data_IF_407703536967
#
_entry.id   IF_407703536967
#
_cell.length_a   1.000
_cell.length_b   1.000
_cell.length_c   1.000
_cell.angle_alpha   90.00
_cell.angle_beta   90.00
_cell.angle_gamma   90.00
#
_symmetry.space_group_name_H-M   'P 1'
#
loop_
_entity.id
_entity.type
_entity.pdbx_description
1 polymer ?
#
# COMPACT_ATOMS: atom_id res chain seq x y z
N UNK A 1 16.79 0.41 -9.50
CA UNK A 1 15.19 0.52 -10.02
C UNK A 1 14.29 -0.03 -11.14
N UNK A 2 15.10 -0.37 -12.23
CA UNK A 2 14.26 -1.63 -13.34
C UNK A 2 13.25 -2.77 -13.10
N UNK A 3 13.87 -3.55 -11.23
CA UNK A 3 13.50 -4.51 -10.93
C UNK A 3 12.34 -4.17 -10.55
N UNK A 4 11.80 -3.21 -9.47
CA UNK A 4 10.66 -3.20 -9.17
C UNK A 4 9.76 -2.87 -10.13
N UNK A 5 9.56 -1.80 -11.07
CA UNK A 5 8.39 -1.77 -12.37
C UNK A 5 8.31 -3.41 -12.94
N UNK A 6 9.43 -3.92 -12.70
CA UNK A 6 8.74 -5.34 -13.69
C UNK A 6 8.34 -6.22 -12.50
N UNK A 7 8.61 -6.24 -11.66
CA UNK A 7 8.41 -7.38 -10.50
C UNK A 7 6.81 -7.16 -10.29
N UNK A 8 6.85 -5.51 -9.88
CA UNK A 8 4.84 -5.42 -9.50
C UNK A 8 4.02 -5.19 -10.68
N UNK A 9 4.66 -4.97 -12.25
CA UNK A 9 3.63 -5.12 -13.18
C UNK A 9 2.62 -6.09 -13.42
N UNK A 10 3.71 -7.28 -13.47
CA UNK A 10 2.29 -8.45 -13.04
C UNK A 10 1.73 -9.00 -11.37
N UNK A 11 1.92 -8.14 -10.68
CA UNK A 11 1.35 -8.94 -9.34
C UNK A 11 0.00 -8.58 -9.21
N UNK A 12 -0.42 -9.62 -8.79
CA UNK A 12 -1.81 -9.95 -8.52
C UNK A 12 -2.45 -9.09 -7.16
N UNK A 13 -1.60 -8.33 -6.18
CA UNK A 13 -1.59 -7.42 -5.24
C UNK A 13 -2.66 -6.67 -5.75
N UNK A 14 -3.80 -6.02 -6.01
CA UNK A 14 -4.89 -5.19 -6.77
C UNK A 14 -5.93 -4.60 -5.74
N UNK A 15 -6.09 -3.62 -5.31
CA UNK A 15 -7.26 -3.24 -4.87
C UNK A 15 -8.76 -3.11 -5.49
N UNK A 16 -9.80 -2.86 -4.96
CA UNK A 16 -11.14 -3.08 -5.51
C UNK A 16 -11.15 -2.05 -7.13
N UNK A 17 -10.56 -1.51 -7.40
CA UNK A 17 -10.42 -0.20 -8.39
C UNK A 17 -9.57 -1.10 -9.35
N UNK A 18 -8.77 -2.18 -9.35
CA UNK A 18 -7.58 -2.92 -10.35
C UNK A 18 -6.08 -1.81 -9.90
N UNK A 19 -6.11 -0.70 -9.17
CA UNK A 19 -4.93 -0.64 -9.09
C UNK A 19 -3.98 -1.23 -8.48
N UNK A 20 -2.64 -0.68 -8.18
CA UNK A 20 -1.99 -1.43 -7.39
C UNK A 20 -2.17 -1.37 -5.83
N UNK A 21 -2.41 -2.39 -5.04
CA UNK A 21 -2.55 -2.11 -3.82
C UNK A 21 -0.93 -1.74 -2.73
N UNK A 22 -0.90 -0.89 -2.32
CA UNK A 22 0.15 -0.80 -1.03
C UNK A 22 -0.54 -1.21 0.21
N UNK A 23 0.26 -2.29 0.40
CA UNK A 23 -0.39 -3.43 1.68
C UNK A 23 0.63 -3.32 2.72
N UNK A 24 0.22 -3.81 4.30
CA UNK A 24 0.31 -3.10 5.58
C UNK A 24 0.51 -4.53 6.20
N UNK A 25 1.86 -4.36 7.39
CA UNK A 25 1.53 -5.18 8.06
C UNK A 25 2.08 -4.66 9.47
N UNK A 26 1.49 -4.43 10.81
CA UNK A 26 1.72 -4.23 11.97
C UNK A 26 3.01 -4.99 12.56
N UNK A 27 3.50 -4.38 12.93
CA UNK A 27 4.94 -5.32 14.17
C UNK A 27 5.17 -4.09 15.15
N UNK A 28 6.52 -4.58 15.91
CA UNK A 28 7.09 -4.15 16.94
C UNK A 28 8.20 -3.35 15.85
N UNK A 29 8.77 -1.64 16.90
CA UNK A 29 9.47 -0.71 16.38
C UNK A 29 10.42 -1.88 15.99
N UNK A 30 11.07 -2.71 17.10
CA UNK A 30 12.10 -3.03 17.02
C UNK A 30 12.52 -4.28 15.73
N UNK A 31 11.36 -4.53 14.69
CA UNK A 31 11.33 -5.38 14.37
C UNK A 31 12.32 -5.00 12.99
N UNK A 32 12.97 -6.24 12.89
CA UNK A 32 14.29 -6.28 11.61
C UNK A 32 13.35 -6.87 10.36
N UNK A 33 13.13 -6.07 9.66
CA UNK A 33 12.12 -6.30 8.30
C UNK A 33 13.35 -7.18 7.49
N UNK A 34 14.44 -6.97 7.24
CA UNK A 34 15.24 -8.13 6.78
C UNK A 34 15.02 -9.79 7.31
N UNK A 35 14.12 -9.90 8.37
CA UNK A 35 13.77 -11.01 9.22
C UNK A 35 11.83 -11.40 8.42
N UNK A 36 11.81 -10.56 7.67
CA UNK A 36 10.55 -10.85 7.53
C UNK A 36 10.14 -12.74 6.85
N UNK A 37 9.43 -13.32 7.55
CA UNK A 37 9.12 -14.75 7.11
C UNK A 37 8.44 -14.98 6.84
N UNK A 38 8.52 -16.45 5.56
CA UNK A 38 7.37 -17.01 5.24
C UNK A 38 6.22 -16.71 5.80
N UNK A 39 5.06 -16.52 4.94
CA UNK A 39 3.74 -16.48 5.60
C UNK A 39 3.39 -15.10 6.38
N UNK A 40 4.30 -14.11 6.34
CA UNK A 40 3.94 -12.98 7.51
C UNK A 40 2.87 -12.46 6.54
N UNK A 41 1.54 -11.52 7.17
CA UNK A 41 0.28 -11.08 6.72
C UNK A 41 0.40 -10.07 6.38
N UNK A 42 -0.09 -9.65 5.21
CA UNK A 42 0.32 -7.85 4.78
C UNK A 42 -1.10 -7.52 4.31
N UNK A 43 -2.04 -6.92 5.07
CA UNK A 43 -3.86 -6.46 4.69
C UNK A 43 -3.68 -5.00 3.92
N UNK A 44 -4.60 -4.58 4.44
CA UNK A 44 -5.24 -3.21 4.11
C UNK A 44 -4.67 -2.59 5.45
N UNK A 45 -4.33 -0.94 4.95
CA UNK A 45 -4.35 -0.06 6.18
C UNK A 45 -5.16 -0.46 7.48
N UNK A 46 -5.98 -0.62 7.57
CA UNK A 46 -7.29 -0.47 8.69
C UNK A 46 -6.67 -1.75 9.62
N UNK A 47 -6.80 -3.01 8.46
CA UNK A 47 -6.65 -4.25 9.49
C UNK A 47 -5.41 -4.73 9.78
N UNK A 48 -4.43 -3.88 9.24
CA UNK A 48 -2.86 -3.62 10.24
C UNK A 48 -2.95 -3.11 11.05
N UNK A 49 -3.60 -1.76 11.33
CA UNK A 49 -3.76 -0.54 13.25
C UNK A 49 -4.39 -1.82 13.97
N UNK A 50 -5.92 -2.76 13.47
CA UNK A 50 -6.39 -3.45 14.45
C UNK A 50 -4.72 -4.26 15.68
N UNK A 51 -4.18 -4.85 14.47
CA UNK A 51 -3.03 -5.17 15.41
C UNK A 51 -1.74 -4.50 15.84
N UNK A 52 -2.16 -3.21 16.16
CA UNK A 52 -1.03 -2.17 16.47
C UNK A 52 -1.69 -2.50 18.05
N UNK A 53 -0.33 -2.62 18.84
CA UNK A 53 -0.54 -2.15 20.22
C UNK A 53 -0.10 -0.53 20.57
N UNK A 54 -0.96 -0.04 21.26
CA UNK A 54 -0.61 1.49 21.86
C UNK A 54 0.17 2.07 21.90
N UNK A 55 1.05 1.16 22.54
CA UNK A 55 2.78 1.77 22.48
C UNK A 55 3.60 0.68 22.02
N UNK A 56 4.20 1.60 20.85
CA UNK A 56 5.57 0.45 20.67
C UNK A 56 5.80 -0.14 19.15
N UNK A 57 4.72 -0.47 18.35
CA UNK A 57 4.32 -1.17 17.17
C UNK A 57 3.96 0.00 16.20
N UNK A 58 4.66 -0.06 14.43
CA UNK A 58 4.69 0.79 13.64
C UNK A 58 3.92 -0.41 12.63
N UNK A 59 3.31 0.34 11.31
CA UNK A 59 3.47 0.10 10.15
C UNK A 59 4.71 -0.21 8.77
N UNK A 60 4.69 -1.18 8.66
CA UNK A 60 6.03 -1.61 7.88
C UNK A 60 4.19 -1.22 6.13
N UNK A 61 5.09 -0.81 4.96
CA UNK A 61 4.27 -0.88 4.41
C UNK A 61 5.02 -1.13 2.55
N UNK A 62 4.57 -1.95 1.78
CA UNK A 62 4.88 -2.50 0.76
C UNK A 62 3.85 -2.79 -0.21
N UNK A 63 4.79 -3.25 -1.24
CA UNK A 63 4.35 -3.63 -2.75
C UNK A 63 4.69 -4.99 -2.58
N UNK A 64 3.90 -6.08 -3.25
CA UNK A 64 3.94 -7.47 -3.19
C UNK A 64 4.32 -8.17 -4.92
N UNK A 65 5.05 -8.61 -4.50
CA UNK A 65 5.38 -9.17 -5.94
C UNK A 65 4.81 -11.32 -5.80
N UNK A 66 3.31 -11.05 -5.75
CA UNK A 66 2.78 -12.24 -5.95
C UNK A 66 1.86 -12.21 -7.16
N UNK A 67 2.13 -13.16 -8.26
CA UNK A 67 1.62 -13.46 -9.08
C UNK A 67 0.59 -14.18 -9.62
N UNK A 68 0.55 -15.21 -8.87
CA UNK A 68 -0.78 -16.36 -8.81
C UNK A 68 -0.75 -16.70 -7.16
N UNK A 69 -1.73 -16.02 -6.60
CA UNK A 69 -2.02 -16.71 -5.08
C UNK A 69 -2.95 -17.19 -5.55
N UNK A 70 -2.79 -18.28 -4.30
CA UNK A 70 -4.00 -19.60 -3.88
C UNK A 70 -4.83 -18.50 -3.06
N UNK A 71 -6.07 -18.84 -3.70
CA UNK A 71 -7.08 -18.19 -2.66
C UNK A 71 -7.72 -19.23 -1.56
N UNK A 72 -7.58 -18.78 -0.51
CA UNK A 72 -7.90 -19.56 0.63
C UNK A 72 -8.78 -19.07 1.49
N UNK A 73 -9.41 -19.89 2.41
CA UNK A 73 -10.63 -19.55 3.75
C UNK A 73 -9.76 -18.61 4.60
N UNK A 74 -10.32 -17.69 5.60
CA UNK A 74 -9.66 -16.92 6.27
C UNK A 74 -8.95 -17.86 7.17
N UNK A 75 -7.97 -17.24 7.41
CA UNK A 75 -6.68 -17.75 8.45
C UNK A 75 -6.55 -16.86 9.57
N UNK A 76 -7.21 -17.69 10.33
CA UNK A 76 -7.78 -16.56 11.50
C UNK A 76 -6.43 -16.22 12.76
N UNK A 77 -6.48 -16.74 13.72
CA UNK A 77 -4.94 -15.84 14.70
C UNK A 77 -4.01 -17.16 14.89
N UNK A 78 -4.69 -18.33 13.79
CA UNK A 78 -3.31 -19.20 14.20
C UNK A 78 -2.66 -19.18 12.63
N UNK A 79 -1.22 -18.92 12.62
CA UNK A 79 -0.49 -18.65 11.57
C UNK A 79 0.20 -20.26 11.32
N UNK A 80 0.05 -21.40 11.99
CA UNK A 80 0.62 -22.32 12.29
C UNK A 80 1.06 -22.76 10.37
N UNK A 81 2.16 -23.69 9.86
CA UNK A 81 1.94 -24.38 8.84
C UNK A 81 1.04 -25.83 8.75
N UNK A 82 0.54 -25.87 9.91
CA UNK A 82 -0.85 -27.44 9.84
C UNK A 82 -1.83 -26.39 9.69
N UNK A 83 -2.23 -25.15 10.37
CA UNK A 83 -3.46 -24.44 10.33
C UNK A 83 -3.47 -23.97 8.99
N UNK A 84 -2.24 -23.58 8.33
CA UNK A 84 -2.19 -23.12 6.78
C UNK A 84 -2.79 -24.30 5.89
N UNK A 85 -2.09 -25.20 6.41
CA UNK A 85 -2.33 -26.55 5.31
C UNK A 85 -3.88 -26.85 5.36
N UNK A 86 -4.37 -26.46 6.73
CA UNK A 86 -5.88 -27.27 6.84
C UNK A 86 -6.75 -26.80 6.03
N UNK A 87 -6.68 -25.09 6.37
CA UNK A 87 -7.44 -23.70 5.68
C UNK A 87 -7.35 -23.90 3.97
N UNK A 88 -6.20 -25.31 3.26
CA UNK A 88 -6.05 -25.10 2.01
C UNK A 88 -6.78 -26.08 1.70
N UNK A 89 -6.38 -27.37 2.05
CA UNK A 89 -7.41 -28.62 2.10
C UNK A 89 -8.72 -28.15 1.88
N UNK A 90 -9.40 -27.48 2.89
CA UNK A 90 -10.64 -27.58 3.19
C UNK A 90 -11.16 -25.94 1.79
N UNK A 91 -10.46 -25.08 1.63
CA UNK A 91 -10.51 -24.72 0.65
C UNK A 91 -10.19 -25.39 -0.70
N UNK A 92 -9.44 -25.90 -1.35
CA UNK A 92 -8.92 -26.51 -2.24
C UNK A 92 -8.71 -28.08 -2.08
N UNK A 93 -9.62 -29.28 -1.92
CA UNK A 93 -9.37 -30.47 -1.67
C UNK A 93 -8.92 -31.42 -2.43
N UNK A 94 -7.63 -31.98 -2.17
CA UNK A 94 -7.00 -32.81 -3.27
C UNK A 94 -5.25 -32.32 -3.47
N UNK A 95 -5.63 -30.90 -2.88
CA UNK A 95 -3.94 -30.17 -3.16
C UNK A 95 -2.94 -31.02 -2.15
N UNK A 96 -3.64 -30.96 -0.99
CA UNK A 96 -2.65 -31.07 0.22
C UNK A 96 -2.83 -32.68 1.02
N UNK A 97 -4.04 -33.15 0.34
CA UNK A 97 -4.42 -34.54 0.68
C UNK A 97 -3.53 -35.28 1.21
N UNK A 98 -2.76 -35.80 0.33
CA UNK A 98 -1.14 -36.56 0.57
C UNK A 98 -0.21 -36.94 0.85
N UNK A 99 -0.12 -34.90 1.44
CA UNK A 99 0.91 -34.49 1.98
C UNK A 99 0.99 -33.81 3.71
N UNK A 100 -0.63 -33.88 3.76
CA UNK A 100 -0.72 -33.40 5.44
C UNK A 100 -0.22 -34.33 6.57
N UNK A 101 0.05 -35.52 6.18
CA UNK A 101 0.07 -36.47 7.17
C UNK A 101 1.78 -36.24 7.64
N UNK A 102 2.80 -36.05 6.27
CA UNK A 102 3.38 -36.25 6.25
C UNK A 102 3.98 -35.12 7.00
N UNK A 103 4.02 -34.15 6.37
CA UNK A 103 4.32 -32.37 7.20
C UNK A 103 4.32 -32.34 8.52
N UNK A 104 2.72 -33.09 9.05
CA UNK A 104 2.38 -33.02 10.68
C UNK A 104 3.72 -33.81 11.19
N UNK A 105 4.28 -34.64 10.50
CA UNK A 105 5.73 -35.13 11.29
C UNK A 105 6.85 -34.96 11.27
N UNK A 106 7.21 -33.38 10.41
CA UNK A 106 7.78 -32.88 10.51
C UNK A 106 8.87 -31.57 11.63
N UNK A 107 9.95 -31.66 11.62
CA UNK A 107 10.11 -30.67 12.35
C UNK A 107 9.25 -28.80 12.25
N UNK A 108 9.00 -28.22 13.07
CA UNK A 108 8.50 -26.58 12.44
C UNK A 108 8.87 -25.96 11.79
N UNK A 109 10.00 -25.83 11.91
CA UNK A 109 10.96 -25.43 10.19
C UNK A 109 10.90 -25.50 9.38
N UNK A 110 10.52 -27.12 9.40
CA UNK A 110 10.65 -27.95 7.94
C UNK A 110 9.42 -28.00 7.80
N UNK A 111 8.15 -27.67 8.53
CA UNK A 111 7.02 -27.86 7.76
C UNK A 111 6.37 -26.37 6.68
N UNK A 112 7.26 -25.63 7.50
CA UNK A 112 7.47 -24.40 6.43
C UNK A 112 7.75 -24.62 5.28
N UNK A 113 8.70 -25.08 5.12
CA UNK A 113 9.72 -25.15 3.76
C UNK A 113 8.73 -26.45 2.64
N UNK A 114 8.32 -27.33 3.71
CA UNK A 114 7.51 -27.81 2.90
C UNK A 114 6.38 -27.55 2.09
N UNK A 115 5.75 -27.23 3.12
CA UNK A 115 4.68 -26.17 2.35
C UNK A 115 4.68 -25.37 1.54
N UNK A 116 5.55 -24.65 1.33
CA UNK A 116 5.89 -23.52 0.46
C UNK A 116 6.69 -24.42 -0.68
N UNK A 117 7.05 -25.21 -1.20
CA UNK A 117 7.78 -26.56 -1.62
C UNK A 117 6.33 -26.80 -2.64
N UNK A 118 5.34 -27.20 -2.15
CA UNK A 118 4.18 -27.86 -2.28
C UNK A 118 3.30 -26.99 -2.74
N UNK A 119 3.46 -25.90 -2.99
CA UNK A 119 2.37 -24.68 -3.02
C UNK A 119 3.22 -23.93 -4.66
N UNK A 120 4.41 -24.11 -4.17
CA UNK A 120 5.18 -23.87 -5.74
C UNK A 120 5.42 -24.44 -7.09
N UNK A 121 4.93 -26.16 -6.49
CA UNK A 121 5.04 -27.04 -7.23
C UNK A 121 3.91 -27.03 -7.78
N UNK A 122 2.74 -26.97 -7.02
CA UNK A 122 1.12 -26.29 -7.90
C UNK A 122 0.70 -25.21 -8.86
N UNK A 123 2.49 -24.20 -8.71
CA UNK A 123 2.18 -23.14 -9.21
C UNK A 123 1.97 -22.05 -9.14
N UNK A 124 1.82 -22.06 -7.55
CA UNK A 124 1.34 -20.50 -6.32
C UNK A 124 2.52 -20.10 -6.03
N UNK A 125 2.59 -18.88 -5.80
CA UNK A 125 3.65 -17.91 -4.91
C UNK A 125 3.53 -16.57 -4.46
N UNK A 126 2.07 -17.44 -3.56
CA UNK A 126 1.37 -16.72 -2.46
C UNK A 126 0.70 -17.09 -1.84
N UNK A 127 -0.42 -16.86 -1.22
CA UNK A 127 -1.87 -16.99 -0.22
C UNK A 127 -2.71 -15.57 -0.62
N UNK A 128 -3.95 -15.48 -0.42
CA UNK A 128 -4.62 -14.74 -0.36
C UNK A 128 -6.29 -14.96 0.32
N UNK A 129 -6.86 -14.04 0.97
CA UNK A 129 -8.22 -14.45 1.70
C UNK A 129 -8.73 -13.04 1.73
N UNK A 130 -10.31 -13.52 2.17
CA UNK A 130 -11.46 -12.44 2.59
C UNK A 130 -11.18 -12.39 4.01
N UNK A 131 -10.78 -11.21 4.48
CA UNK A 131 -10.64 -11.31 6.22
C UNK A 131 -11.78 -11.08 6.40
N UNK A 132 -12.54 -11.84 7.75
CA UNK A 132 -13.80 -11.63 7.90
C UNK A 132 -13.86 -11.09 9.76
N UNK A 133 -12.57 -10.45 9.71
CA UNK A 133 -12.43 -10.31 11.58
C UNK A 133 -11.74 -8.49 11.90
N UNK A 134 -10.94 -8.62 11.23
CA UNK A 134 -9.85 -7.14 11.23
C UNK A 134 -10.72 -6.19 9.95
N UNK A 135 -11.08 -6.56 9.41
CA UNK A 135 -11.10 -5.57 8.54
C UNK A 135 -12.61 -6.23 7.43
N UNK A 136 -13.61 -6.63 7.71
CA UNK A 136 -14.77 -7.23 7.11
C UNK A 136 -14.83 -6.73 5.38
N UNK A 137 -14.02 -8.10 4.59
CA UNK A 137 -14.91 -8.16 3.05
C UNK A 137 -13.51 -7.74 3.04
N UNK A 138 -12.22 -6.86 3.32
CA UNK A 138 -10.61 -6.86 2.35
C UNK A 138 -10.03 -8.15 2.23
N UNK A 139 -9.12 -7.91 1.30
CA UNK A 139 -8.05 -8.83 0.93
C UNK A 139 -6.74 -8.72 2.07
N UNK A 140 -6.48 -10.20 2.61
CA UNK A 140 -5.06 -10.36 3.19
C UNK A 140 -4.27 -10.96 2.30
N UNK A 141 -2.81 -10.77 2.16
CA UNK A 141 -1.98 -11.50 1.21
C UNK A 141 -0.91 -12.07 2.36
N UNK A 142 -0.89 -13.36 1.41
CA UNK A 142 0.57 -13.76 2.12
C UNK A 142 2.00 -14.28 1.32
N UNK A 143 2.96 -13.90 1.50
CA UNK A 143 4.04 -14.26 0.99
C UNK A 143 4.62 -15.51 1.25
N UNK A 144 5.43 -16.30 0.43
CA UNK A 144 5.87 -17.42 0.37
C UNK A 144 7.48 -17.21 0.42
N UNK A 145 8.03 -15.66 0.25
CA UNK A 145 9.20 -15.70 0.06
C UNK A 145 9.79 -14.03 0.58
N UNK A 146 10.60 -13.88 1.32
CA UNK A 146 11.18 -12.59 1.41
C UNK A 146 11.08 -11.38 0.14
N UNK A 147 11.98 -11.79 -0.67
CA UNK A 147 12.10 -11.63 -1.90
C UNK A 147 10.66 -10.99 -2.82
N UNK A 148 10.03 -10.85 -2.47
CA UNK A 148 8.29 -10.78 -2.47
C UNK A 148 8.04 -9.32 -2.02
N UNK A 149 8.87 -9.22 -1.33
CA UNK A 149 8.65 -8.32 -0.29
C UNK A 149 9.23 -6.15 -1.16
N UNK A 150 8.51 -5.92 -1.72
CA UNK A 150 9.14 -4.39 -2.28
C UNK A 150 8.82 -3.03 -1.42
N UNK A 151 9.57 -2.83 -0.10
CA UNK A 151 9.64 -2.21 0.65
C UNK A 151 9.39 -0.56 -0.09
N UNK A 152 8.19 -0.22 0.25
CA UNK A 152 8.25 1.25 0.48
C UNK A 152 8.83 2.27 0.77
N UNK A 153 8.71 2.06 2.23
CA UNK A 153 9.10 2.34 3.48
C UNK A 153 9.20 1.46 4.13
N UNK A 154 10.88 1.40 5.51
CA UNK A 154 11.07 0.91 6.44
C UNK A 154 12.18 2.04 7.15
N UNK A 155 11.47 2.95 7.61
CA UNK A 155 11.90 3.60 8.57
C UNK A 155 11.91 3.32 9.85
N UNK A 156 13.08 3.84 10.61
CA UNK A 156 13.39 3.42 12.17
C UNK A 156 12.56 4.20 13.30
N UNK A 157 11.75 5.48 12.06
CA UNK A 157 11.11 6.22 12.70
C UNK A 157 9.32 5.83 12.62
N UNK A 158 8.73 5.82 13.68
CA UNK A 158 7.33 5.52 14.29
C UNK A 158 6.30 6.11 12.68
N UNK A 159 5.65 5.29 11.99
CA UNK A 159 5.13 6.20 11.13
C UNK A 159 4.29 7.21 11.41
N UNK A 160 3.98 8.00 11.81
CA UNK A 160 2.46 8.61 11.99
C UNK A 160 1.91 8.59 10.39
N UNK A 161 0.56 7.17 10.85
CA UNK A 161 -0.17 7.42 9.52
C UNK A 161 -1.08 8.47 9.16
N UNK A 162 -0.99 9.10 7.75
CA UNK A 162 -0.79 9.97 7.36
C UNK A 162 -2.36 10.34 7.55
N UNK A 163 -3.75 9.82 7.55
CA UNK A 163 -4.90 9.73 8.33
C UNK A 163 -4.85 10.00 9.46
N UNK A 164 -3.79 9.83 10.38
CA UNK A 164 -3.77 9.96 11.79
C UNK A 164 -3.65 11.42 12.25
N UNK A 165 -2.99 12.18 10.85
CA UNK A 165 -2.51 13.38 11.35
C UNK A 165 -3.80 14.37 11.24
N UNK A 166 -3.34 15.91 11.95
CA UNK A 166 -4.36 16.49 11.71
C UNK A 166 -3.97 17.57 10.97
N UNK A 167 -4.41 18.23 9.95
CA UNK A 167 -4.27 18.94 8.90
C UNK A 167 -3.65 19.28 8.74
N UNK A 168 -2.91 20.18 9.54
CA UNK A 168 -0.93 21.14 9.86
C UNK A 168 -0.01 20.16 9.75
N UNK A 169 -0.27 19.15 10.12
CA UNK A 169 0.71 18.28 9.89
C UNK A 169 0.74 17.43 8.54
N UNK A 170 -0.64 17.32 7.74
CA UNK A 170 -0.66 16.13 6.78
C UNK A 170 -0.19 17.25 5.38
N UNK A 171 -0.51 18.65 6.03
CA UNK A 171 -0.01 19.67 4.45
C UNK A 171 1.65 20.44 5.24
N UNK A 172 1.85 20.05 6.04
CA UNK A 172 2.99 20.99 6.71
C UNK A 172 2.67 22.63 7.14
N UNK A 173 4.09 23.15 7.94
CA UNK A 173 3.71 25.16 8.14
C UNK A 173 3.62 25.34 6.43
N UNK A 174 2.64 26.29 6.35
CA UNK A 174 2.18 26.65 4.74
C UNK A 174 2.14 28.40 5.51
N UNK A 175 2.68 29.17 3.78
CA UNK A 175 2.30 30.28 3.36
C UNK A 175 1.36 29.98 2.37
N UNK A 176 0.16 30.93 2.60
CA UNK A 176 -1.11 30.93 1.60
C UNK A 176 -0.90 31.99 0.68
N UNK A 177 -0.80 32.34 -0.60
CA UNK A 177 -0.48 33.29 -1.32
C UNK A 177 -0.49 32.78 -3.11
N UNK A 178 -0.92 33.88 -3.79
CA UNK A 178 -1.26 33.85 -4.92
C UNK A 178 0.19 33.60 -5.57
N UNK A 179 1.23 34.25 -5.06
CA UNK A 179 2.30 34.17 -5.67
C UNK A 179 3.07 32.43 -5.86
N UNK A 180 2.95 31.55 -5.13
CA UNK A 180 2.51 30.33 -5.21
C UNK A 180 1.88 29.37 -6.04
N UNK A 181 1.41 30.19 -7.16
CA UNK A 181 0.77 29.20 -8.25
C UNK A 181 1.55 28.75 -9.10
N UNK A 182 1.36 27.69 -9.41
CA UNK A 182 2.61 26.87 -11.07
C UNK A 182 1.45 27.13 -11.52
N UNK A 183 2.24 27.47 -12.97
CA UNK A 183 1.56 26.47 -14.41
C UNK A 183 2.58 25.34 -14.95
N UNK A 184 1.89 23.93 -14.55
CA UNK A 184 2.87 23.14 -15.42
C UNK A 184 2.96 22.87 -17.20
N UNK A 185 2.44 24.48 -17.72
CA UNK A 185 3.09 24.39 -19.11
C UNK A 185 4.33 25.07 -18.73
N UNK A 186 4.88 25.81 -17.52
CA UNK A 186 6.53 26.37 -17.36
C UNK A 186 7.60 25.28 -17.77
N UNK A 187 8.14 26.17 -18.21
CA UNK A 187 9.77 25.30 -18.68
C UNK A 187 10.59 24.52 -17.53
N UNK A 188 10.13 24.95 -16.39
CA UNK A 188 10.22 24.42 -15.28
C UNK A 188 10.16 22.72 -14.66
N UNK A 189 8.58 22.59 -15.50
CA UNK A 189 8.32 21.21 -15.18
C UNK A 189 8.38 20.61 -16.57
N UNK A 190 8.97 21.25 -17.80
CA UNK A 190 8.98 20.64 -18.85
C UNK A 190 9.70 18.61 -19.08
N UNK A 191 10.38 18.68 -18.37
CA UNK A 191 10.95 17.08 -18.46
C UNK A 191 10.16 16.64 -17.31
N UNK A 192 9.81 17.05 -16.41
CA UNK A 192 8.94 16.09 -15.63
C UNK A 192 7.22 15.76 -16.65
N UNK A 193 7.10 16.51 -17.13
CA UNK A 193 6.11 16.46 -17.52
C UNK A 193 5.78 15.51 -19.04
N UNK A 194 7.14 15.94 -19.95
CA UNK A 194 7.89 15.02 -21.23
C UNK A 194 8.09 13.82 -20.24
N UNK A 195 8.38 13.35 -19.25
CA UNK A 195 8.50 12.15 -18.50
C UNK A 195 7.24 11.64 -18.62
N UNK A 196 6.03 12.59 -17.60
CA UNK A 196 5.26 11.44 -17.90
C UNK A 196 3.99 11.30 -18.78
N UNK A 197 4.28 12.31 -20.37
CA UNK A 197 4.17 11.61 -21.37
C UNK A 197 4.20 10.60 -22.33
N UNK A 198 5.72 10.23 -21.99
CA UNK A 198 6.02 9.34 -23.03
C UNK A 198 6.30 7.96 -22.03
N UNK A 199 6.09 7.85 -20.95
CA UNK A 199 6.01 6.73 -19.88
C UNK A 199 4.92 6.65 -19.20
N UNK A 200 3.77 7.53 -19.91
CA UNK A 200 2.67 7.28 -18.94
C UNK A 200 2.08 5.97 -19.33
N UNK A 201 1.72 5.06 -20.48
CA UNK A 201 1.53 4.07 -20.36
C UNK A 201 2.13 2.88 -19.97
N UNK A 202 3.20 3.29 -19.33
CA UNK A 202 3.64 1.82 -18.75
C UNK A 202 4.31 2.47 -16.84
N UNK A 203 3.64 2.91 -16.65
CA UNK A 203 3.37 3.70 -15.44
C UNK A 203 2.74 2.90 -14.64
N UNK A 204 3.03 2.60 -12.90
CA UNK A 204 2.81 1.83 -12.37
C UNK A 204 1.40 2.68 -12.04
N UNK A 205 0.22 2.23 -12.26
CA UNK A 205 -1.60 2.72 -12.00
C UNK A 205 -1.21 2.76 -10.05
N UNK A 206 -1.30 3.34 -9.39
CA UNK A 206 -1.03 3.35 -8.06
C UNK A 206 -2.07 3.53 -6.98
N UNK A 207 -3.02 4.51 -7.76
CA UNK A 207 -4.79 5.14 -7.59
C UNK A 207 -5.53 5.04 -8.70
N UNK A 208 -6.76 4.37 -8.69
CA UNK A 208 -7.82 4.40 -9.82
C UNK A 208 -9.10 4.71 -9.05
N UNK A 209 -9.75 5.62 -9.21
CA UNK A 209 -11.30 6.19 -9.13
C UNK A 209 -12.59 5.45 -9.69
N UNK A 210 -13.60 5.78 -9.14
CA UNK A 210 -14.69 5.11 -9.54
C UNK A 210 -15.27 5.43 -11.20
N UNK A 211 -14.71 6.24 -11.67
CA UNK A 211 -14.98 6.77 -13.47
C UNK A 211 -13.63 6.30 -14.11
N UNK A 212 -12.33 5.88 -13.69
CA UNK A 212 -11.17 5.52 -14.17
C UNK A 212 -10.03 6.51 -14.21
N UNK A 213 -10.18 7.17 -13.41
CA UNK A 213 -9.09 8.37 -13.61
C UNK A 213 -8.22 7.36 -12.88
N UNK A 214 -6.74 7.67 -13.29
CA UNK A 214 -5.51 7.40 -12.62
C UNK A 214 -4.81 8.19 -12.07
N UNK A 215 -4.08 7.46 -10.64
CA UNK A 215 -2.81 8.62 -10.06
C UNK A 215 -1.62 7.30 -10.89
N UNK A 216 -0.58 7.64 -11.97
CA UNK A 216 0.05 6.99 -12.12
C UNK A 216 1.90 7.13 -11.50
N UNK A 217 2.85 6.19 -10.92
CA UNK A 217 4.07 6.76 -10.14
C UNK A 217 4.91 6.97 -11.32
N UNK A 218 5.45 7.80 -10.99
CA UNK A 218 6.77 8.22 -11.89
C UNK A 218 7.80 7.34 -11.07
N UNK A 219 8.55 6.02 -11.05
CA UNK A 219 8.92 5.96 -9.66
C UNK A 219 10.65 5.73 -9.70
N UNK A 220 11.21 6.28 -10.54
CA UNK A 220 12.51 6.56 -10.99
C UNK A 220 12.75 8.03 -10.84
N UNK A 221 11.95 8.77 -10.18
CA UNK A 221 12.18 10.44 -10.48
C UNK A 221 12.13 11.08 -8.97
N UNK A 222 12.69 12.18 -8.23
CA UNK A 222 12.92 12.93 -7.27
C UNK A 222 12.43 13.72 -7.36
N UNK A 223 10.85 14.37 -6.26
CA UNK A 223 10.57 13.63 -4.86
C UNK A 223 10.30 11.94 -4.90
N UNK A 224 10.27 11.09 -4.28
CA UNK A 224 10.04 10.32 -4.21
C UNK A 224 8.36 10.74 -4.03
N UNK A 225 7.30 9.63 -4.57
CA UNK A 225 5.64 9.73 -4.91
C UNK A 225 5.17 11.11 -5.35
N UNK A 226 6.27 11.30 -7.02
CA UNK A 226 6.16 11.91 -7.60
C UNK A 226 4.92 11.17 -8.67
N UNK A 227 3.68 11.62 -8.91
CA UNK A 227 2.24 10.72 -9.51
C UNK A 227 2.35 12.00 -11.00
N UNK A 228 1.93 11.73 -11.73
CA UNK A 228 0.79 11.80 -12.70
C UNK A 228 -0.73 11.69 -12.76
N UNK A 229 -1.36 12.57 -13.38
CA UNK A 229 -3.10 11.93 -13.20
C UNK A 229 -3.36 11.78 -15.11
N UNK A 230 -3.97 10.68 -15.20
CA UNK A 230 -4.16 10.36 -16.62
C UNK A 230 -5.51 9.85 -16.33
N UNK A 231 -6.40 10.23 -17.54
CA UNK A 231 -7.71 10.26 -17.71
C UNK A 231 -7.89 8.99 -18.05
N UNK A 232 -9.47 8.47 -18.35
CA UNK A 232 -9.99 7.30 -19.00
C UNK A 232 -9.19 6.55 -19.79
N UNK A 233 -8.96 7.55 -21.13
CA UNK A 233 -8.40 7.13 -21.83
C UNK A 233 -6.78 7.41 -21.69
N UNK A 234 -6.16 7.07 -21.12
CA UNK A 234 -5.29 7.48 -20.56
C UNK A 234 -4.04 8.40 -21.17
N UNK A 235 -4.95 9.77 -21.38
CA UNK A 235 -4.29 10.70 -21.92
C UNK A 235 -3.51 11.59 -20.67
N UNK A 236 -2.43 12.12 -20.64
CA UNK A 236 -2.14 12.83 -19.43
C UNK A 236 -2.55 14.34 -18.88
N UNK A 237 -3.10 14.70 -17.63
CA UNK A 237 -3.61 15.67 -17.30
C UNK A 237 -3.29 16.22 -16.26
N UNK A 238 -2.34 16.03 -15.57
CA UNK A 238 -1.75 17.07 -14.53
C UNK A 238 -0.54 16.30 -13.50
N UNK A 239 -0.04 16.49 -12.73
CA UNK A 239 0.80 16.51 -11.85
C UNK A 239 1.43 16.46 -10.38
N UNK A 240 1.37 15.20 -9.53
CA UNK A 240 1.77 16.21 -7.79
C UNK A 240 3.10 15.72 -7.73
N UNK A 241 3.87 16.95 -7.18
CA UNK A 241 5.50 16.42 -6.61
C UNK A 241 5.79 17.60 -5.55
N UNK A 242 5.74 16.63 -4.23
CA UNK A 242 6.07 17.23 -2.72
C UNK A 242 5.47 19.12 -2.82
N UNK A 243 3.74 18.30 -2.65
CA UNK A 243 3.16 19.56 -2.35
C UNK A 243 2.93 20.24 -3.46
N UNK A 244 3.85 20.40 -4.99
CA UNK A 244 3.21 21.17 -5.90
C UNK A 244 2.13 20.54 -7.31
N UNK A 245 1.03 20.83 -6.85
CA UNK A 245 0.10 19.95 -7.86
C UNK A 245 -0.47 21.24 -9.21
N UNK A 246 -0.40 20.07 -9.88
CA UNK A 246 -1.46 21.03 -11.02
C UNK A 246 -1.99 20.24 -11.94
N UNK A 247 -3.28 20.32 -12.19
CA UNK A 247 -4.19 20.03 -13.57
C UNK A 247 -4.44 21.19 -14.45
N UNK A 248 -4.70 20.00 -15.59
CA UNK A 248 -5.36 20.47 -16.88
C UNK A 248 -6.32 21.08 -16.72
N UNK A 249 -6.61 22.52 -17.40
CA UNK A 249 -7.99 23.30 -16.92
C UNK A 249 -9.09 22.42 -17.42
N UNK A 250 -9.17 21.65 -18.68
CA UNK A 250 -10.59 20.84 -18.52
C UNK A 250 -10.42 19.55 -17.61
N UNK A 251 -9.01 19.39 -17.01
CA UNK A 251 -10.09 18.45 -15.67
C UNK A 251 -10.28 18.74 -14.35
N UNK A 252 -10.34 20.11 -14.37
CA UNK A 252 -10.14 20.70 -12.79
C UNK A 252 -11.90 20.61 -12.49
N UNK A 253 -11.91 20.50 -11.25
CA UNK A 253 -13.43 20.72 -9.99
C UNK A 253 -13.91 18.89 -9.63
N UNK A 254 -13.04 18.14 -10.46
CA UNK A 254 -13.93 17.16 -10.03
C UNK A 254 -12.69 16.18 -8.48
N UNK A 255 -12.22 16.90 -8.13
CA UNK A 255 -11.30 16.51 -6.94
C UNK A 255 -10.52 15.85 -7.45
N UNK A 256 -10.02 16.03 -8.69
CA UNK A 256 -8.61 14.60 -9.43
C UNK A 256 -7.64 14.60 -8.67
N UNK A 257 -7.60 16.10 -8.28
CA UNK A 257 -5.89 16.26 -7.34
C UNK A 257 -5.71 15.77 -6.13
N UNK A 258 -6.90 15.31 -5.66
CA UNK A 258 -7.03 14.53 -4.58
C UNK A 258 -6.63 12.80 -4.42
N UNK A 259 -7.26 12.49 -5.84
CA UNK A 259 -6.34 11.23 -5.89
C UNK A 259 -5.04 11.05 -5.44
N UNK A 260 -4.61 11.58 -6.61
CA UNK A 260 -2.97 12.20 -6.66
C UNK A 260 -2.30 12.32 -5.25
N UNK A 261 -2.62 13.26 -4.30
CA UNK A 261 -2.73 13.82 -3.10
C UNK A 261 -2.38 12.77 -2.17
N UNK A 262 -3.87 11.91 -2.13
CA UNK A 262 -4.25 10.65 -1.47
C UNK A 262 -3.04 9.70 -1.36
N UNK A 263 -2.60 9.05 -2.82
CA UNK A 263 -1.77 7.90 -3.22
C UNK A 263 -0.34 8.47 -2.76
N UNK A 264 0.00 9.97 -2.89
CA UNK A 264 1.12 10.22 -2.67
C UNK A 264 1.36 10.26 -0.66
N UNK A 265 -0.13 10.13 -0.24
CA UNK A 265 0.12 10.29 1.34
C UNK A 265 0.40 8.87 1.62
N UNK A 266 -0.17 7.92 1.18
CA UNK A 266 -0.31 6.47 1.67
C UNK A 266 1.22 6.05 0.85
N UNK A 267 1.64 5.92 -0.22
CA UNK A 267 3.25 6.21 -0.59
C UNK A 267 4.37 6.78 0.57
N UNK A 268 4.18 7.75 0.94
CA UNK A 268 5.16 8.58 1.87
C UNK A 268 4.40 7.64 2.94
N UNK A 269 3.76 7.56 3.43
CA UNK A 269 3.53 7.39 4.85
C UNK A 269 3.28 8.76 5.54
N UNK A 270 2.50 9.26 5.53
CA UNK A 270 3.06 10.66 6.31
C UNK A 270 2.82 11.74 5.06
N UNK A 271 2.63 12.62 5.65
CA UNK A 271 2.75 14.28 4.84
C UNK A 271 2.76 14.41 3.21
N UNK A 272 2.19 14.35 2.42
CA UNK A 272 2.30 14.25 1.21
C UNK A 272 3.59 15.33 0.32
N UNK A 273 2.91 16.60 0.58
CA UNK A 273 4.35 17.55 1.01
C UNK A 273 5.30 17.45 1.13
N UNK A 274 5.86 16.55 2.23
CA UNK A 274 7.04 16.34 2.97
C UNK A 274 7.80 17.63 3.50
N UNK A 275 6.49 18.54 3.07
CA UNK A 275 6.95 20.19 4.08
C UNK A 275 7.17 20.18 5.26
N UNK A 276 8.55 19.90 5.73
CA UNK A 276 9.08 20.35 7.30
C UNK A 276 9.84 21.35 7.53
N UNK A 277 9.87 22.10 7.27
CA UNK A 277 10.67 23.17 6.65
C UNK A 277 9.44 24.69 6.71
N UNK A 278 8.43 24.33 5.84
CA UNK A 278 7.23 25.40 5.55
C UNK A 278 7.69 25.48 4.21
N UNK A 279 6.85 25.53 3.54
CA UNK A 279 6.45 25.76 1.78
C UNK A 279 5.37 26.47 1.75
N UNK A 280 5.49 27.30 0.09
CA UNK A 280 4.35 28.22 -0.02
C UNK A 280 3.11 27.36 -0.67
N UNK A 281 2.01 28.08 -0.59
CA UNK A 281 0.88 27.21 -1.29
C UNK A 281 0.29 28.54 -2.30
N UNK A 282 -0.23 28.00 -3.64
CA UNK A 282 -1.23 29.07 -3.85
C UNK A 282 -2.56 28.52 -3.20
N UNK A 283 -3.92 29.53 -2.93
CA UNK A 283 -5.13 29.09 -2.24
C UNK A 283 -5.69 28.10 -3.43
N UNK A 284 -5.54 27.42 -4.52
CA UNK A 284 -6.00 26.80 -5.48
C UNK A 284 -4.88 25.07 -4.47
N UNK A 285 -3.88 25.29 -4.60
CA UNK A 285 -3.10 24.34 -4.21
C UNK A 285 -3.25 23.77 -2.72
N UNK A 286 -3.24 24.71 -1.79
CA UNK A 286 -3.64 24.38 -0.20
C UNK A 286 -5.31 23.91 -0.03
N UNK A 287 -6.04 24.48 -0.94
CA UNK A 287 -7.38 23.90 -0.84
C UNK A 287 -7.81 22.68 -1.46
N UNK A 288 -6.63 22.15 -2.58
CA UNK A 288 -6.57 20.86 -2.88
C UNK A 288 -6.24 19.81 -2.02
N UNK A 289 -5.11 20.18 -0.87
CA UNK A 289 -4.62 19.28 -0.20
C UNK A 289 -5.66 19.03 1.23
N UNK A 290 -6.40 20.16 1.04
CA UNK A 290 -6.97 20.39 2.66
C UNK A 290 -8.65 19.21 2.40
N UNK A 291 -8.83 19.55 0.65
CA UNK A 291 -9.95 18.05 0.12
C UNK A 291 -9.20 17.08 0.15
N UNK A 292 -8.26 16.83 -0.12
CA UNK A 292 -7.45 15.33 0.09
C UNK A 292 -7.41 14.92 1.55
N UNK A 293 -7.12 15.47 2.20
CA UNK A 293 -7.19 15.43 3.66
C UNK A 293 -8.86 15.43 4.26
N UNK A 294 -9.66 16.06 3.94
CA UNK A 294 -11.24 15.38 4.19
C UNK A 294 -11.60 14.45 3.46
N UNK A 295 -11.68 14.24 2.12
CA UNK A 295 -11.77 12.98 1.26
C UNK A 295 -11.12 11.40 2.10
N UNK A 296 -9.88 11.45 2.64
CA UNK A 296 -9.07 10.31 3.08
C UNK A 296 -10.14 9.82 4.41
N UNK A 297 -10.21 11.39 5.43
CA UNK A 297 -10.66 11.15 6.71
C UNK A 297 -12.23 10.59 6.42
N UNK A 298 -13.07 11.16 5.33
CA UNK A 298 -14.70 10.74 5.22
C UNK A 298 -14.51 9.13 4.48
N UNK A 299 -13.89 8.47 3.52
CA UNK A 299 -13.85 7.28 3.68
C UNK A 299 -12.95 6.37 4.29
N UNK A 300 -12.35 6.56 5.43
CA UNK A 300 -12.04 5.36 6.80
C UNK A 300 -13.41 5.50 7.30
N UNK A 301 -13.56 4.10 7.54
CA UNK A 301 -14.51 3.66 8.37
C UNK A 301 -13.93 3.86 9.92
N UNK A 302 -14.94 4.69 10.64
CA UNK A 302 -14.54 4.75 12.39
C UNK A 302 -14.53 3.74 12.94
N UNK A 303 -13.26 3.65 12.94
CA UNK A 303 -13.05 2.07 14.52
C UNK A 303 -13.34 2.77 15.21
N UNK A 304 -14.27 2.55 15.98
CA UNK A 304 -13.88 2.52 17.50
C UNK A 304 -12.74 2.03 17.98
N UNK A 305 -12.10 1.97 18.90
CA UNK A 305 -11.14 1.75 19.62
C UNK A 305 -11.84 -0.06 20.15
N UNK A 306 -11.49 -1.08 19.58
CA UNK A 306 -12.09 -2.36 20.10
C UNK A 306 -10.97 -2.57 21.46
N UNK A 307 -11.46 -3.06 22.79
CA UNK A 307 -11.06 -3.38 23.80
C UNK A 307 -10.67 -4.74 23.44
N UNK A 308 -9.73 -4.69 22.96
CA UNK A 308 -9.08 -6.18 22.34
C UNK A 308 -8.03 -6.33 23.84
N UNK A 309 -8.43 -7.11 25.07
CA UNK A 309 -7.83 -7.73 26.10
C UNK A 309 -6.88 -9.07 25.62
N UNK A 310 -6.39 -8.35 24.61
CA UNK A 310 -5.14 -9.74 24.44
C UNK A 310 -3.81 -9.07 24.89
N UNK A 311 -2.66 -10.19 25.76
CA UNK A 311 -1.67 -9.90 26.01
C UNK A 311 -0.82 -9.45 25.23
N UNK A 312 0.41 -9.41 25.51
CA UNK A 312 1.65 -8.96 24.38
C UNK A 312 2.67 -10.21 24.18
N UNK A 313 2.29 -11.22 24.83
CA UNK A 313 2.89 -12.18 24.66
C UNK A 313 2.64 -13.06 23.63
N UNK A 314 2.05 -12.69 22.64
CA UNK A 314 1.35 -13.41 21.56
C UNK A 314 2.30 -13.13 20.55
N UNK A 315 3.33 -12.21 20.26
CA UNK A 315 3.72 -11.10 19.50
C UNK A 315 5.75 -12.07 19.36
N UNK A 316 6.26 -13.14 19.94
CA UNK A 316 7.10 -13.78 19.41
C UNK A 316 6.66 -15.07 18.60
N UNK A 317 7.12 -14.54 17.21
CA UNK A 317 7.65 -15.29 16.16
C UNK A 317 8.19 -15.03 15.03
#
# INVERSE_FOLDING_TARGET
>A
MNDFRQAIKQTAVRGETGALQLVHHATLASYDVSQTAPFTHFGTRISAKTRVPATGARLISAYLNIKNALRVLDVDDDHSPEHIADSIEESHPDLMRDYIEEMRTLEPGMQEEYLIEILQDAGYDGLCYFNRHEDPGSMTWMILSPDQLYLQRDARSMTADPWDLDLNTFVGPSIVSDVFSIDGGEESYEHLVEALIEEGGTLPVVARDTQGWEARWLDDWEPQATLGLFDPTGTYKGFYMSGQVWVEPDARGAARSSLMIIAAADMLGGSPSQNWEGMGFSPAGYAAHEKAYRIAKECMPVTEPVDLGASIDDFEL
#
